data_IF_529479386239
#
_entry.id   IF_529479386239
#
_cell.length_a   1.000
_cell.length_b   1.000
_cell.length_c   1.000
_cell.angle_alpha   90.00
_cell.angle_beta   90.00
_cell.angle_gamma   90.00
#
_symmetry.space_group_name_H-M   'P 1'
#
loop_
_entity.id
_entity.type
_entity.pdbx_description
1 polymer ?
#
# COMPACT_ATOMS: atom_id res chain seq x y z
N UNK A 1 -21.41 -16.17 -6.09
CA UNK A 1 -22.44 -15.87 -5.28
C UNK A 1 -22.56 -14.57 -4.63
N UNK A 2 -21.82 -13.86 -4.80
CA UNK A 2 -22.04 -12.61 -4.51
C UNK A 2 -22.16 -11.35 -5.35
N UNK A 3 -21.67 -11.74 -6.81
CA UNK A 3 -21.71 -11.43 -8.23
C UNK A 3 -23.31 -11.04 -8.69
N UNK A 4 -24.53 -12.13 -7.74
CA UNK A 4 -25.41 -11.61 -7.78
C UNK A 4 -26.35 -10.87 -7.59
N UNK A 5 -26.10 -10.36 -6.28
CA UNK A 5 -26.46 -9.41 -5.60
C UNK A 5 -26.56 -7.57 -6.27
N UNK A 6 -27.86 -6.96 -6.04
CA UNK A 6 -27.53 -5.41 -6.45
C UNK A 6 -26.10 -4.72 -5.97
N UNK A 7 -25.76 -3.42 -6.64
CA UNK A 7 -24.66 -2.94 -5.98
C UNK A 7 -25.50 -2.53 -4.72
N UNK A 8 -25.85 -2.27 -4.71
CA UNK A 8 -26.85 -1.12 -3.13
C UNK A 8 -27.26 -2.74 -1.70
N UNK A 9 -26.74 -3.63 -1.97
CA UNK A 9 -26.10 -4.67 -0.80
C UNK A 9 -24.43 -4.88 -1.11
N UNK A 10 -24.42 -4.93 -2.25
CA UNK A 10 -22.51 -4.86 -1.56
C UNK A 10 -21.86 -3.90 -1.44
N UNK A 11 -22.41 -2.55 -1.44
CA UNK A 11 -21.90 -1.62 -0.58
C UNK A 11 -22.12 -1.42 0.79
N UNK A 12 -22.94 -1.76 1.50
CA UNK A 12 -22.75 -1.87 3.11
C UNK A 12 -22.09 -3.19 3.58
N UNK A 13 -21.69 -4.72 2.31
CA UNK A 13 -21.25 -5.40 2.75
C UNK A 13 -19.51 -5.24 2.35
N UNK A 14 -19.10 -4.13 1.57
CA UNK A 14 -18.02 -3.63 1.93
C UNK A 14 -17.53 -2.75 2.63
N UNK A 15 -18.54 -1.74 2.90
CA UNK A 15 -18.46 -0.85 4.03
C UNK A 15 -18.23 -1.20 5.44
N UNK A 16 -18.56 -2.90 5.78
CA UNK A 16 -18.58 -3.17 7.04
C UNK A 16 -17.05 -3.91 7.09
N UNK A 17 -16.92 -4.72 5.84
CA UNK A 17 -15.66 -5.19 5.33
C UNK A 17 -14.43 -4.22 5.77
N UNK A 18 -14.70 -3.21 5.14
CA UNK A 18 -13.38 -1.95 5.29
C UNK A 18 -13.05 -1.64 6.70
N UNK A 19 -14.42 -0.86 7.25
CA UNK A 19 -14.36 -0.63 8.90
C UNK A 19 -13.76 -1.83 9.56
N UNK A 20 -13.91 -3.40 9.40
CA UNK A 20 -13.66 -4.08 10.31
C UNK A 20 -11.96 -4.14 10.05
N UNK A 21 -11.49 -3.82 9.22
CA UNK A 21 -10.01 -3.85 8.81
C UNK A 21 -9.44 -2.73 9.04
N UNK A 22 -9.66 -1.44 8.96
CA UNK A 22 -9.63 -0.07 9.57
C UNK A 22 -9.19 -0.41 11.36
N UNK A 23 -10.25 -0.85 11.87
CA UNK A 23 -10.53 -1.52 13.31
C UNK A 23 -9.71 -2.09 13.70
N UNK A 24 -9.05 -3.22 12.82
CA UNK A 24 -8.03 -4.30 13.27
C UNK A 24 -6.81 -3.73 12.90
N UNK A 25 -6.41 -2.70 11.76
CA UNK A 25 -5.03 -2.51 11.83
C UNK A 25 -4.97 -1.07 12.75
N UNK A 26 -5.92 -0.20 13.00
CA UNK A 26 -5.45 0.99 13.98
C UNK A 26 -5.31 -0.20 15.64
N UNK A 27 -6.22 -1.20 15.88
CA UNK A 27 -5.51 -1.64 17.26
C UNK A 27 -4.62 -2.09 16.95
N UNK A 28 -3.67 -3.05 15.79
CA UNK A 28 -2.58 -4.03 15.67
C UNK A 28 -1.44 -2.39 15.48
N UNK A 29 -1.88 -0.89 15.43
CA UNK A 29 -0.51 0.14 15.81
C UNK A 29 -0.64 0.08 16.79
N UNK A 30 -1.50 0.10 17.78
CA UNK A 30 -1.47 0.57 19.23
C UNK A 30 -1.00 -0.48 20.15
N UNK A 31 -1.17 -1.73 19.77
CA UNK A 31 -0.14 -2.56 19.90
C UNK A 31 1.13 -2.76 19.88
N UNK A 32 1.64 -2.36 19.02
CA UNK A 32 3.18 -2.12 18.65
C UNK A 32 3.59 -1.65 19.82
N UNK A 33 3.55 -0.15 20.42
CA UNK A 33 3.72 0.67 21.27
C UNK A 33 3.72 0.05 22.70
N UNK A 34 3.08 -0.94 23.16
CA UNK A 34 2.71 -2.23 24.32
C UNK A 34 4.19 -2.59 23.65
N UNK A 35 4.17 -3.70 22.90
CA UNK A 35 5.21 -4.63 22.34
C UNK A 35 6.44 -3.67 22.65
N UNK A 36 6.59 -2.42 22.06
CA UNK A 36 7.96 -2.02 22.07
C UNK A 36 8.25 -1.88 23.46
N UNK A 37 7.47 -1.60 24.68
CA UNK A 37 7.80 -0.81 26.19
C UNK A 37 8.08 -2.71 26.84
N UNK A 38 7.40 -3.34 26.18
CA UNK A 38 7.83 -4.50 27.16
C UNK A 38 9.03 -5.32 27.02
N UNK A 39 9.60 -5.22 25.63
CA UNK A 39 10.18 -5.92 25.17
C UNK A 39 11.66 -5.48 25.08
N UNK A 40 11.81 -4.11 25.80
CA UNK A 40 13.00 -2.64 25.93
C UNK A 40 13.34 -2.59 24.44
N UNK A 41 13.08 -2.62 23.09
CA UNK A 41 13.47 -2.95 22.35
C UNK A 41 14.34 -1.61 21.65
N UNK A 42 14.50 -0.80 22.70
CA UNK A 42 15.04 0.45 21.97
C UNK A 42 13.72 1.62 21.55
N UNK A 43 13.50 2.73 21.65
CA UNK A 43 12.12 3.24 21.50
C UNK A 43 12.22 3.40 20.29
N UNK A 44 13.46 3.55 19.53
CA UNK A 44 13.85 3.91 18.13
C UNK A 44 13.99 2.81 17.10
N UNK A 45 14.78 1.75 17.12
CA UNK A 45 14.61 0.49 16.12
C UNK A 45 13.44 -0.73 16.43
N UNK A 46 13.41 -1.15 17.28
CA UNK A 46 12.72 -2.27 17.97
C UNK A 46 10.92 -1.46 17.63
N UNK A 47 10.47 -0.22 18.00
CA UNK A 47 9.35 0.70 17.48
C UNK A 47 8.73 0.87 16.09
N UNK A 48 9.98 1.53 15.78
CA UNK A 48 9.88 1.37 13.95
C UNK A 48 9.72 0.04 13.33
N UNK A 49 10.48 -0.59 13.50
CA UNK A 49 10.12 -1.93 12.37
C UNK A 49 8.75 -2.26 12.95
N UNK A 50 8.45 -2.81 14.49
CA UNK A 50 7.61 -3.15 14.27
C UNK A 50 6.14 -2.22 13.71
N UNK A 51 6.12 -1.06 13.88
CA UNK A 51 5.33 -0.03 13.15
C UNK A 51 4.84 -0.35 11.69
N UNK A 52 6.26 -0.10 11.13
CA UNK A 52 5.97 -0.47 9.75
C UNK A 52 5.42 -1.99 9.53
N UNK A 53 5.85 -2.85 9.73
CA UNK A 53 5.27 -3.77 9.73
C UNK A 53 3.37 -3.94 10.03
N UNK A 54 3.69 -3.43 11.01
CA UNK A 54 1.80 -3.41 11.74
C UNK A 54 1.26 -2.85 10.78
N UNK A 55 1.83 -1.64 9.89
CA UNK A 55 0.60 -0.68 9.24
C UNK A 55 0.48 -1.31 7.89
N UNK A 56 1.14 -2.02 7.50
CA UNK A 56 1.45 -2.54 6.09
C UNK A 56 0.78 -4.05 5.99
N UNK A 57 0.57 -4.51 7.57
CA UNK A 57 -0.38 -6.22 7.42
C UNK A 57 -1.58 -5.81 6.84
N UNK A 58 -2.25 -5.14 6.75
CA UNK A 58 -3.66 -5.31 6.34
C UNK A 58 -3.68 -5.13 4.57
N UNK A 59 -2.65 -4.42 4.34
CA UNK A 59 -2.03 -4.34 2.48
C UNK A 59 -1.74 -6.17 2.21
N UNK A 60 -0.51 -6.38 2.86
CA UNK A 60 -0.46 -7.80 3.10
C UNK A 60 -1.54 -8.87 2.64
N UNK A 61 -2.16 -8.41 3.63
CA UNK A 61 -3.37 -9.43 3.58
C UNK A 61 -4.24 -9.44 2.41
N UNK A 62 -4.83 -8.12 2.22
CA UNK A 62 -5.57 -7.78 1.15
C UNK A 62 -4.64 -8.97 -0.98
N UNK A 63 -3.45 -8.01 -0.30
CA UNK A 63 -2.76 -8.43 -1.60
C UNK A 63 -2.78 -10.53 -1.38
N UNK A 64 -2.67 -11.08 -0.49
CA UNK A 64 -1.68 -12.17 -0.73
C UNK A 64 -3.33 -13.07 -0.88
N UNK A 65 -4.91 -12.33 -0.29
CA UNK A 65 -6.36 -12.99 -0.36
C UNK A 65 -6.53 -13.04 -2.03
N UNK A 66 -6.09 -11.98 -2.52
CA UNK A 66 -6.05 -11.53 -4.24
C UNK A 66 -5.53 -12.68 -5.24
N UNK A 67 -4.41 -12.81 -4.60
CA UNK A 67 -3.53 -13.76 -5.06
C UNK A 67 -4.06 -15.04 -5.21
N UNK A 68 -4.14 -15.65 -4.25
CA UNK A 68 -4.69 -17.06 -3.72
C UNK A 68 -5.71 -17.01 -4.21
N UNK A 69 -7.11 -15.94 -4.60
CA UNK A 69 -8.41 -15.81 -5.40
C UNK A 69 -8.00 -15.47 -6.64
N UNK A 70 -6.92 -16.01 -7.52
CA UNK A 70 -6.87 -15.18 -8.42
C UNK A 70 -7.35 -13.76 -9.41
N UNK A 71 -7.05 -12.82 -8.24
CA UNK A 71 -7.90 -11.45 -8.64
C UNK A 71 -6.51 -10.75 -8.18
N UNK A 72 -4.99 -10.62 -9.48
CA UNK A 72 -4.37 -10.40 -9.29
C UNK A 72 -4.50 -8.33 -9.86
N UNK A 73 -5.33 -8.43 -10.35
CA UNK A 73 -5.94 -7.17 -10.63
C UNK A 73 -6.21 -5.90 -9.51
N UNK A 74 -7.14 -6.39 -7.88
CA UNK A 74 -7.24 -6.23 -6.97
C UNK A 74 -5.92 -6.34 -6.15
N UNK A 75 -5.01 -7.17 -6.10
CA UNK A 75 -3.23 -7.22 -5.76
C UNK A 75 -2.77 -5.97 -6.22
N UNK A 76 -2.73 -5.67 -7.57
CA UNK A 76 -2.16 -4.67 -8.42
C UNK A 76 -2.69 -3.22 -7.66
N UNK A 77 -3.86 -2.71 -7.71
CA UNK A 77 -4.58 -1.79 -7.58
C UNK A 77 -4.27 -1.47 -5.93
N UNK A 78 -4.34 -2.34 -4.63
CA UNK A 78 -4.03 -2.46 -3.62
C UNK A 78 -2.41 -1.44 -3.26
N UNK A 79 -1.90 -2.07 -4.02
CA UNK A 79 -0.22 -1.76 -3.81
C UNK A 79 -0.06 -0.26 -4.57
N UNK A 80 -0.76 -0.06 -5.70
CA UNK A 80 -0.42 0.99 -6.47
C UNK A 80 -1.78 2.53 -5.62
N UNK A 81 -2.62 2.12 -5.17
CA UNK A 81 -3.45 2.98 -4.39
C UNK A 81 -3.59 3.49 -3.29
N UNK A 82 -2.27 2.66 -2.72
CA UNK A 82 -2.37 3.13 -1.25
C UNK A 82 -0.93 4.16 -1.23
N UNK A 83 -0.09 3.72 -2.18
CA UNK A 83 0.85 4.99 -2.39
C UNK A 83 0.57 6.28 -2.87
N UNK A 84 -0.62 5.48 -4.11
CA UNK A 84 -0.75 7.09 -5.17
C UNK A 84 -2.16 7.92 -3.67
N UNK A 85 -2.82 6.98 -2.72
CA UNK A 85 -3.43 7.77 -1.69
C UNK A 85 -2.49 8.61 -0.20
N UNK A 86 -1.49 8.13 -0.02
CA UNK A 86 -0.41 8.90 1.06
C UNK A 86 -0.17 9.79 0.12
N UNK A 87 0.53 9.80 -0.89
CA UNK A 87 0.74 10.80 -1.54
C UNK A 87 -0.01 12.15 -1.89
N UNK A 88 -1.39 11.75 -2.11
CA UNK A 88 -2.37 12.86 -2.28
C UNK A 88 -3.04 12.90 -1.02
N UNK A 89 -3.08 12.37 0.38
CA UNK A 89 -3.31 12.95 1.36
C UNK A 89 -2.17 14.01 1.96
N UNK A 90 -0.84 13.80 1.53
CA UNK A 90 0.31 14.93 2.04
C UNK A 90 -0.03 15.69 0.86
N UNK A 91 0.11 15.93 -0.27
CA UNK A 91 -0.42 17.53 -1.28
C UNK A 91 -1.60 17.49 -0.99
N UNK A 92 -2.81 17.31 -0.19
CA UNK A 92 -3.90 17.96 0.22
C UNK A 92 -3.62 18.36 1.82
N UNK A 93 -2.79 17.82 3.07
CA UNK A 93 -2.04 18.24 3.84
C UNK A 93 -1.53 19.41 3.84
N UNK A 94 -0.43 19.34 2.99
CA UNK A 94 0.57 20.60 2.62
C UNK A 94 -0.26 22.03 1.68
N UNK A 95 -1.38 21.64 0.99
CA UNK A 95 -2.30 22.60 0.53
C UNK A 95 -3.28 22.86 1.39
N UNK A 96 -3.80 22.14 2.56
CA UNK A 96 -4.31 22.83 3.35
C UNK A 96 -3.97 23.41 4.98
N UNK A 97 -2.75 22.65 5.63
CA UNK A 97 -2.92 22.94 6.76
C UNK A 97 -1.50 23.60 7.37
N UNK A 98 -0.37 23.46 6.77
CA UNK A 98 0.69 23.78 7.74
C UNK A 98 1.84 24.54 7.41
N UNK A 99 1.33 25.62 6.97
CA UNK A 99 1.89 27.18 6.51
C UNK A 99 2.74 28.05 7.60
N UNK A 100 3.38 27.11 8.79
CA UNK A 100 4.04 27.87 9.86
C UNK A 100 5.30 27.90 10.16
N UNK A 101 5.62 26.47 9.31
CA UNK A 101 7.71 26.53 8.87
C UNK A 101 7.96 25.77 7.95
N UNK A 102 7.08 25.32 6.62
CA UNK A 102 7.60 24.60 5.68
C UNK A 102 6.47 23.77 4.83
N UNK A 103 6.73 23.18 3.93
CA UNK A 103 6.23 22.20 3.29
C UNK A 103 6.20 20.95 4.39
N UNK A 104 5.39 20.45 4.59
CA UNK A 104 5.86 19.04 4.97
C UNK A 104 5.97 18.22 4.03
N UNK A 105 6.03 18.36 3.22
CA UNK A 105 7.39 17.69 2.11
C UNK A 105 8.39 17.83 1.87
N UNK A 106 8.71 18.97 2.94
CA UNK A 106 10.33 19.24 3.28
C UNK A 106 11.35 19.05 4.46
N UNK A 107 9.98 18.89 5.59
CA UNK A 107 10.34 18.40 7.00
C UNK A 107 10.07 16.96 7.46
N UNK A 108 8.82 16.48 6.98
CA UNK A 108 8.86 15.32 6.71
C UNK A 108 9.28 14.22 5.61
N UNK A 109 10.10 14.91 4.48
CA UNK A 109 10.95 14.48 3.57
C UNK A 109 11.98 13.34 4.10
N UNK A 110 10.86 12.21 4.56
CA UNK A 110 11.48 10.85 5.08
C UNK A 110 12.18 10.61 3.99
N UNK A 111 13.29 9.62 4.39
CA UNK A 111 13.54 8.57 2.97
C UNK A 111 12.88 7.76 2.54
N UNK A 112 11.59 6.74 3.26
CA UNK A 112 10.56 6.33 2.87
C UNK A 112 9.39 6.85 2.20
N UNK A 113 9.46 8.09 1.92
CA UNK A 113 8.24 8.58 1.36
C UNK A 113 8.97 8.82 -0.39
N UNK A 114 10.45 9.09 -0.26
CA UNK A 114 11.07 9.07 -1.28
C UNK A 114 11.48 7.89 -2.31
N UNK A 115 11.69 6.66 -1.35
CA UNK A 115 11.60 5.47 -1.56
C UNK A 115 10.22 4.80 -2.09
N UNK A 116 9.41 5.36 -1.67
CA UNK A 116 7.72 4.95 -1.87
C UNK A 116 7.33 5.51 -3.43
N UNK A 117 7.41 7.24 -3.41
CA UNK A 117 7.24 7.66 -4.97
C UNK A 117 8.06 6.88 -5.63
N UNK A 118 9.81 6.90 -5.88
CA UNK A 118 10.70 6.11 -6.43
C UNK A 118 9.77 4.83 -7.30
N UNK A 119 9.46 4.05 -6.23
CA UNK A 119 9.22 2.54 -6.48
C UNK A 119 7.90 2.55 -7.28
N UNK A 120 6.95 3.75 -6.91
CA UNK A 120 5.91 3.73 -8.11
C UNK A 120 6.17 4.24 -9.41
N UNK A 121 7.18 5.09 -9.30
CA UNK A 121 7.41 5.85 -10.65
C UNK A 121 8.08 4.50 -11.18
N UNK A 122 8.65 3.94 -10.62
CA UNK A 122 9.21 2.39 -11.39
C UNK A 122 8.74 1.84 -11.73
N UNK A 123 7.58 1.51 -10.72
CA UNK A 123 6.52 0.55 -11.42
C UNK A 123 6.10 0.66 -12.34
N UNK A 124 5.42 1.92 -12.52
CA UNK A 124 4.90 2.62 -13.52
C UNK A 124 5.28 2.62 -14.86
N UNK A 125 6.56 3.10 -14.64
CA UNK A 125 7.46 3.27 -15.78
C UNK A 125 7.44 1.61 -16.33
N UNK A 126 7.90 0.93 -15.72
CA UNK A 126 8.06 -0.68 -16.06
C UNK A 126 6.86 -0.64 -16.40
N UNK A 127 5.56 -0.95 -16.11
CA UNK A 127 4.16 -1.41 -16.59
C UNK A 127 3.94 -0.66 -17.92
N UNK A 128 4.15 0.51 -18.45
CA UNK A 128 3.85 1.26 -19.59
C UNK A 128 4.90 0.61 -20.41
N UNK A 129 6.31 0.67 -20.02
CA UNK A 129 7.10 -0.04 -21.00
C UNK A 129 6.61 -1.37 -21.26
N UNK A 130 5.96 -2.17 -20.54
CA UNK A 130 5.68 -3.47 -21.05
C UNK A 130 4.58 -3.82 -21.56
N UNK A 131 3.75 -2.59 -21.98
CA UNK A 131 2.63 -2.58 -22.83
C UNK A 131 2.68 -2.63 -24.51
N UNK A 132 4.23 -1.81 -24.24
CA UNK A 132 4.68 -1.65 -25.71
C UNK A 132 5.53 -2.56 -26.56
N UNK A 133 5.87 -3.73 -25.26
CA UNK A 133 6.45 -4.97 -26.08
C UNK A 133 5.71 -5.88 -27.10
N UNK A 134 6.73 -6.54 -27.71
CA UNK A 134 5.59 -7.63 -28.77
C UNK A 134 5.49 -9.00 -27.91
N UNK A 135 4.35 -9.42 -28.35
CA UNK A 135 3.90 -10.35 -27.71
C UNK A 135 4.62 -11.30 -28.14
N UNK A 136 5.67 -11.93 -29.21
CA UNK A 136 6.43 -12.04 -29.23
C UNK A 136 7.82 -13.25 -27.77
N UNK A 137 7.37 -11.96 -26.85
CA UNK A 137 8.62 -12.31 -25.84
C UNK A 137 7.53 -12.53 -24.48
N UNK A 138 6.42 -12.85 -24.91
CA UNK A 138 5.78 -13.60 -23.47
C UNK A 138 5.82 -14.54 -23.53
N UNK A 139 6.39 -14.87 -22.49
CA UNK A 139 6.84 -17.01 -22.22
C UNK A 139 6.21 -16.93 -20.75
N UNK A 140 5.42 -18.21 -20.87
CA UNK A 140 4.64 -18.64 -19.92
C UNK A 140 3.77 -17.87 -19.08
N UNK A 141 3.46 -16.80 -20.14
CA UNK A 141 1.89 -15.46 -19.51
C UNK A 141 2.95 -15.07 -18.36
N UNK A 142 4.40 -14.20 -18.62
CA UNK A 142 5.05 -13.63 -17.82
C UNK A 142 5.83 -12.71 -18.81
N UNK A 143 5.43 -11.44 -18.57
CA UNK A 143 6.14 -10.36 -19.59
C UNK A 143 8.18 -10.12 -18.93
N UNK A 144 8.50 -9.77 -19.70
CA UNK A 144 10.00 -9.21 -19.12
C UNK A 144 9.56 -8.07 -17.51
N UNK A 145 8.57 -7.33 -18.36
CA UNK A 145 8.41 -6.58 -17.53
C UNK A 145 7.42 -6.71 -15.86
N UNK A 146 6.81 -7.80 -15.91
CA UNK A 146 6.47 -8.75 -14.86
C UNK A 146 7.35 -9.28 -13.71
N UNK A 147 8.54 -9.54 -14.13
CA UNK A 147 9.48 -10.26 -13.37
C UNK A 147 10.80 -9.12 -13.38
N UNK A 148 10.81 -8.11 -14.05
CA UNK A 148 11.53 -6.59 -13.38
C UNK A 148 10.13 -5.61 -12.21
N UNK A 149 9.19 -5.98 -12.10
CA UNK A 149 8.42 -5.94 -11.18
C UNK A 149 8.79 -6.55 -9.37
N UNK A 150 8.49 -7.44 -9.99
CA UNK A 150 9.53 -8.66 -9.17
C UNK A 150 9.95 -8.43 -8.55
N UNK A 151 10.92 -7.79 -9.04
CA UNK A 151 12.71 -7.83 -8.30
C UNK A 151 12.83 -6.35 -7.81
N UNK A 152 11.85 -5.36 -8.20
CA UNK A 152 11.95 -3.97 -7.22
C UNK A 152 11.64 -3.88 -5.72
#
# INVERSE_FOLDING_TARGET
MLTSFPLLVLLPIFAVGAAAVWLAGTQLSNMTDVISSRFGLGEALGGIIILAIATNLPEIAIVVSASLTHHTGIAIGNILGGIAIQTVVLVILDGFGLRRKGALTYEAASLQLVLEGVLVMSVLVISIMGTQLPKSIIVARLAPGDLLIAAL
#
